data_IF_551843399756
#
_entry.id   IF_551843399756
#
_cell.length_a   1.000
_cell.length_b   1.000
_cell.length_c   1.000
_cell.angle_alpha   90.00
_cell.angle_beta   90.00
_cell.angle_gamma   90.00
#
_symmetry.space_group_name_H-M   'P 1'
#
loop_
_entity.id
_entity.type
_entity.pdbx_description
1 polymer ?
#
# COMPACT_ATOMS: atom_id res chain seq x y z
N UNK A 1 -15.99 1.23 10.21
CA UNK A 1 -15.53 0.81 9.07
C UNK A 1 -14.78 -0.61 8.79
N UNK A 2 -14.55 -1.27 8.18
CA UNK A 2 -13.19 -1.94 7.86
C UNK A 2 -12.09 -1.30 7.88
N UNK A 3 -11.78 -0.24 8.48
CA UNK A 3 -10.22 0.21 8.90
C UNK A 3 -10.29 0.93 10.36
N UNK A 4 -11.60 0.81 11.13
CA UNK A 4 -11.86 0.90 12.20
C UNK A 4 -10.97 -0.46 13.01
N UNK A 5 -11.65 -0.96 12.40
CA UNK A 5 -11.56 -2.74 13.43
C UNK A 5 -9.54 -2.88 13.22
N UNK A 6 -9.04 -2.95 12.06
CA UNK A 6 -7.78 -2.33 11.42
C UNK A 6 -6.83 -1.48 13.35
N UNK A 7 -7.65 -0.17 13.52
CA UNK A 7 -7.21 0.90 14.27
C UNK A 7 -7.08 -0.24 15.67
N UNK A 8 -8.28 -0.86 16.02
CA UNK A 8 -8.85 -1.33 17.18
C UNK A 8 -7.77 -2.84 17.14
N UNK A 9 -7.46 -3.12 16.08
CA UNK A 9 -6.35 -4.34 16.24
C UNK A 9 -4.73 -3.79 16.95
N UNK A 10 -4.50 -2.52 15.89
CA UNK A 10 -3.09 -1.99 15.86
C UNK A 10 -2.76 -1.39 17.28
N UNK A 11 -4.39 -0.90 17.98
CA UNK A 11 -4.37 -0.38 19.30
C UNK A 11 -3.74 -1.19 20.38
N UNK A 12 -4.16 -2.35 20.20
CA UNK A 12 -4.08 -3.30 21.02
C UNK A 12 -2.82 -4.32 21.01
N UNK A 13 -2.12 -4.67 20.07
CA UNK A 13 -1.10 -5.42 19.71
C UNK A 13 -0.06 -4.39 19.32
N UNK A 14 0.00 -2.95 18.12
CA UNK A 14 1.16 -2.39 18.14
C UNK A 14 1.49 -1.42 19.52
N UNK A 15 2.75 -0.84 18.59
CA UNK A 15 3.14 0.29 19.58
C UNK A 15 3.62 1.51 19.32
N UNK A 16 4.44 2.99 19.49
CA UNK A 16 4.42 3.45 19.16
C UNK A 16 5.60 3.43 17.74
N UNK A 17 6.52 2.54 17.90
CA UNK A 17 7.84 2.03 17.96
C UNK A 17 7.10 1.15 16.16
N UNK A 18 6.01 0.34 16.43
CA UNK A 18 5.81 -0.62 15.44
C UNK A 18 5.50 0.50 14.21
N UNK A 19 6.17 -0.59 13.10
CA UNK A 19 6.10 0.35 11.63
C UNK A 19 5.28 0.28 10.67
N UNK A 20 4.21 0.51 10.32
CA UNK A 20 3.46 0.14 9.46
C UNK A 20 3.33 0.29 7.80
N UNK A 21 2.83 -0.02 7.36
CA UNK A 21 2.16 0.13 5.72
C UNK A 21 0.95 0.20 5.65
N UNK A 22 0.35 1.84 4.81
CA UNK A 22 -1.08 1.34 5.07
C UNK A 22 -1.43 0.93 3.39
N UNK A 23 -2.55 -0.42 3.20
CA UNK A 23 -2.79 -0.47 1.97
C UNK A 23 -3.63 0.73 1.36
N UNK A 24 -4.10 0.95 0.27
CA UNK A 24 -4.53 2.19 -0.15
C UNK A 24 -5.34 1.81 -1.59
N UNK A 25 -6.69 1.57 -1.40
CA UNK A 25 -7.40 1.21 -2.54
C UNK A 25 -7.52 2.45 -3.64
N UNK A 26 -6.22 2.53 -4.28
CA UNK A 26 -5.58 3.78 -5.27
C UNK A 26 -7.13 3.82 -6.44
N UNK A 27 -6.98 2.45 -6.93
CA UNK A 27 -8.02 2.01 -8.14
C UNK A 27 -9.82 2.21 -7.69
N UNK A 28 -9.96 2.24 -6.41
CA UNK A 28 -11.22 2.86 -6.14
C UNK A 28 -12.16 1.60 -6.38
N UNK A 29 -11.62 0.45 -6.45
CA UNK A 29 -12.54 -0.71 -6.61
C UNK A 29 -13.26 -1.23 -6.02
N UNK A 30 -14.63 -1.42 -6.09
CA UNK A 30 -15.56 -1.71 -5.12
C UNK A 30 -15.49 -3.32 -4.59
N UNK A 31 -15.84 -2.96 -3.13
CA UNK A 31 -15.33 -4.86 -2.81
C UNK A 31 -13.62 -4.97 -2.32
N UNK A 32 -13.01 -4.52 -2.67
CA UNK A 32 -11.34 -4.35 -2.59
C UNK A 32 -11.05 -3.60 -1.10
N UNK A 33 -10.37 -4.44 -0.27
CA UNK A 33 -10.15 -4.06 1.00
C UNK A 33 -9.32 -2.84 0.34
N UNK A 34 -8.37 -1.97 1.75
CA UNK A 34 -7.86 -1.16 1.34
C UNK A 34 -7.98 0.64 1.78
N UNK A 35 -7.76 1.37 2.10
CA UNK A 35 -8.23 2.41 2.70
C UNK A 35 -8.25 3.47 1.38
N UNK A 36 -9.36 4.20 1.04
CA UNK A 36 -9.74 5.13 -0.23
C UNK A 36 -8.47 6.15 0.49
N UNK A 37 -7.80 6.91 -1.08
CA UNK A 37 -7.01 7.58 -0.47
C UNK A 37 -7.81 8.96 -0.17
N UNK A 38 -8.96 9.51 0.18
CA UNK A 38 -9.65 10.55 0.93
C UNK A 38 -9.48 10.71 2.55
N UNK A 39 -9.94 9.63 2.62
CA UNK A 39 -9.74 8.47 4.26
C UNK A 39 -8.58 8.26 4.51
N UNK A 40 -7.32 8.61 3.58
CA UNK A 40 -6.38 8.20 4.33
C UNK A 40 -4.73 8.79 5.28
N UNK A 41 -5.69 10.32 5.16
CA UNK A 41 -5.05 11.21 6.42
C UNK A 41 -5.64 11.40 7.51
N UNK A 42 -6.95 10.91 7.34
CA UNK A 42 -7.74 10.49 8.79
C UNK A 42 -7.41 9.28 9.90
N UNK A 43 -7.37 8.65 8.74
CA UNK A 43 -6.83 7.15 9.05
C UNK A 43 -5.27 7.14 9.89
N UNK A 44 -4.44 8.41 9.46
CA UNK A 44 -2.77 7.93 10.09
C UNK A 44 -2.79 8.99 10.81
N UNK A 45 -3.95 10.02 11.53
CA UNK A 45 -3.95 10.79 12.52
C UNK A 45 -4.63 10.01 13.79
N UNK A 46 -5.29 8.85 13.45
CA UNK A 46 -6.36 7.97 14.61
C UNK A 46 -4.65 6.73 14.72
N UNK A 47 -3.93 6.57 13.83
CA UNK A 47 -2.80 5.42 13.98
C UNK A 47 -2.04 5.40 14.90
N UNK A 48 -2.16 4.12 15.85
CA UNK A 48 -1.38 4.13 17.06
C UNK A 48 -0.12 3.80 16.57
N UNK A 49 0.51 3.26 15.64
CA UNK A 49 1.49 3.15 15.36
C UNK A 49 2.03 4.35 14.08
N UNK A 50 3.67 3.87 14.02
CA UNK A 50 4.46 4.61 13.09
C UNK A 50 4.24 4.29 11.40
N UNK A 51 3.22 5.09 11.27
CA UNK A 51 3.16 4.94 9.26
C UNK A 51 4.13 5.49 8.85
N UNK A 52 4.92 4.47 7.87
CA UNK A 52 5.95 4.67 7.12
C UNK A 52 6.04 4.50 5.50
N UNK A 53 4.94 4.43 4.85
CA UNK A 53 4.94 3.96 3.84
C UNK A 53 3.69 3.59 3.04
N UNK A 54 3.44 3.52 2.30
CA UNK A 54 2.07 2.64 1.60
C UNK A 54 2.49 1.25 0.85
N UNK A 55 0.93 0.89 0.40
CA UNK A 55 0.90 -0.27 -0.17
C UNK A 55 -0.19 -0.72 -1.43
N UNK A 56 0.09 -0.45 -2.10
CA UNK A 56 -1.53 -1.00 -3.12
C UNK A 56 -1.37 -2.58 -3.82
N UNK A 57 -2.42 -2.97 -4.37
CA UNK A 57 -2.51 -3.91 -4.77
C UNK A 57 -3.30 -3.63 -6.29
N UNK A 58 -2.50 -3.15 -7.44
CA UNK A 58 -3.48 -2.65 -8.96
C UNK A 58 -4.70 -3.85 -9.10
N UNK A 59 -5.50 -3.23 -10.11
CA UNK A 59 -6.16 -4.31 -10.56
C UNK A 59 -5.64 -5.09 -11.52
N UNK A 60 -6.40 -6.74 -11.99
CA UNK A 60 -5.85 -7.18 -12.60
C UNK A 60 -5.47 -6.68 -14.28
N UNK A 61 -4.33 -7.26 -14.69
CA UNK A 61 -4.00 -6.79 -15.70
C UNK A 61 -3.21 -7.86 -16.40
N UNK A 62 -3.42 -8.05 -18.23
CA UNK A 62 -2.79 -8.85 -18.78
C UNK A 62 -1.28 -8.65 -18.82
N UNK A 63 -0.84 -7.35 -19.21
CA UNK A 63 0.42 -6.66 -19.05
C UNK A 63 1.15 -5.98 -17.82
N UNK A 64 2.22 -6.21 -17.19
CA UNK A 64 2.91 -5.66 -16.36
C UNK A 64 2.40 -3.69 -16.40
N UNK A 65 2.81 -3.62 -17.40
CA UNK A 65 2.77 -2.22 -17.62
C UNK A 65 1.73 -1.03 -17.47
N UNK A 66 0.46 -2.05 -17.28
CA UNK A 66 -0.98 -1.52 -17.09
C UNK A 66 -1.22 -0.99 -15.43
N UNK A 67 0.10 -1.91 -14.78
CA UNK A 67 0.31 -1.21 -13.12
C UNK A 67 1.15 -0.17 -13.40
N UNK A 68 1.78 0.34 -14.23
CA UNK A 68 2.35 2.09 -13.86
C UNK A 68 1.23 2.91 -13.61
N UNK A 69 0.60 3.40 -13.98
CA UNK A 69 -0.31 4.44 -13.32
C UNK A 69 -0.54 4.44 -11.89
N UNK A 70 -0.90 2.65 -11.02
CA UNK A 70 -1.39 2.82 -9.83
C UNK A 70 -0.16 3.00 -9.09
N UNK A 71 1.18 2.45 -9.45
CA UNK A 71 2.29 2.71 -8.94
C UNK A 71 2.96 3.90 -8.85
N UNK A 72 2.71 4.95 -10.17
CA UNK A 72 3.26 6.82 -9.83
C UNK A 72 2.35 6.83 -8.80
N UNK A 73 0.89 6.52 -8.36
CA UNK A 73 -0.40 7.49 -7.96
C UNK A 73 0.67 7.37 -6.62
N UNK A 74 0.71 6.31 -6.28
CA UNK A 74 1.38 5.41 -4.79
C UNK A 74 1.97 6.31 -4.53
N UNK A 75 3.55 6.44 -5.33
CA UNK A 75 4.23 7.39 -5.02
C UNK A 75 4.12 8.85 -4.78
N UNK A 76 3.27 9.14 -5.98
CA UNK A 76 3.24 10.56 -5.20
C UNK A 76 2.15 10.78 -3.86
N UNK A 77 1.52 9.95 -3.80
CA UNK A 77 0.82 10.08 -2.51
C UNK A 77 1.43 10.11 -1.18
N UNK A 78 2.57 9.01 -1.30
CA UNK A 78 3.33 8.68 -0.21
C UNK A 78 4.22 9.93 -0.19
N UNK A 79 4.65 10.84 -1.47
CA UNK A 79 5.63 11.73 -1.38
C UNK A 79 4.79 13.07 -0.72
N UNK A 80 3.65 13.20 -1.19
CA UNK A 80 2.82 14.53 -0.30
C UNK A 80 2.82 13.97 1.07
N UNK A 81 3.21 13.21 1.68
CA UNK A 81 3.16 13.16 3.35
C UNK A 81 4.20 12.34 3.82
N UNK A 82 5.72 12.59 2.93
CA UNK A 82 6.67 12.94 3.48
C UNK A 82 7.07 10.78 4.21
N UNK A 83 5.92 10.32 3.42
CA UNK A 83 6.63 8.64 3.14
C UNK A 83 7.19 8.34 2.28
N UNK A 84 8.62 6.98 2.97
CA UNK A 84 9.25 6.59 1.84
C UNK A 84 9.44 5.21 1.70
N UNK A 85 8.73 4.60 2.44
CA UNK A 85 8.39 3.29 1.84
C UNK A 85 6.99 2.81 1.12
N UNK A 86 7.66 2.11 -0.14
CA UNK A 86 6.47 1.84 -1.45
C UNK A 86 6.38 0.20 -1.47
N UNK A 87 5.26 -0.36 -0.89
CA UNK A 87 5.17 -1.75 -1.38
C UNK A 87 4.63 -1.34 -2.58
N UNK A 88 4.93 -2.24 -3.39
CA UNK A 88 4.38 -2.05 -5.17
C UNK A 88 4.95 -3.46 -5.88
N UNK A 89 3.87 -3.83 -6.40
CA UNK A 89 4.70 -5.16 -7.41
C UNK A 89 4.60 -6.38 -7.20
N UNK A 90 4.55 -7.38 -7.30
CA UNK A 90 4.24 -8.93 -7.70
C UNK A 90 4.53 -9.61 -8.38
N UNK A 91 5.10 -10.72 -8.66
CA UNK A 91 5.54 -11.55 -9.82
C UNK A 91 5.73 -10.99 -11.35
N UNK A 92 4.64 -10.55 -11.43
CA UNK A 92 4.28 -10.31 -12.62
C UNK A 92 4.50 -8.80 -13.21
N UNK A 93 4.45 -7.97 -12.37
CA UNK A 93 4.94 -6.38 -12.66
C UNK A 93 5.90 -5.92 -11.82
N UNK A 94 6.30 -6.83 -10.51
CA UNK A 94 7.47 -6.25 -9.69
C UNK A 94 8.67 -5.17 -10.40
N UNK A 95 9.35 -5.23 -11.77
CA UNK A 95 10.15 -4.68 -12.93
C UNK A 95 9.33 -3.28 -13.11
N UNK A 96 8.34 -2.90 -13.34
CA UNK A 96 7.44 -2.59 -13.55
C UNK A 96 7.72 -0.64 -12.17
N UNK A 97 7.19 -1.82 -10.92
CA UNK A 97 7.24 -1.21 -9.44
C UNK A 97 8.29 -1.02 -9.10
N UNK A 98 9.65 -1.71 -9.60
CA UNK A 98 11.14 -1.09 -9.02
C UNK A 98 11.31 0.34 -9.84
N UNK A 99 11.15 0.27 -11.31
CA UNK A 99 11.17 1.25 -11.80
C UNK A 99 10.55 2.56 -11.63
N UNK A 100 9.23 2.53 -10.97
CA UNK A 100 8.51 3.57 -10.32
C UNK A 100 8.28 4.01 -8.89
N UNK A 101 9.42 3.14 -8.26
CA UNK A 101 10.51 3.25 -6.82
C UNK A 101 9.64 2.07 -5.48
N UNK A 102 9.24 1.36 -6.23
CA UNK A 102 9.09 -0.02 -5.19
C UNK A 102 10.02 0.09 -4.05
N UNK A 103 10.20 0.19 -2.70
CA UNK A 103 11.10 -0.47 -2.04
C UNK A 103 11.09 -1.47 -1.48
N UNK A 104 9.69 -2.28 -1.58
CA UNK A 104 9.27 -3.67 -1.19
C UNK A 104 8.25 -3.98 -2.64
N UNK A 105 8.64 -5.20 -2.76
CA UNK A 105 8.26 -6.31 -3.74
C UNK A 105 7.63 -7.58 -3.11
N UNK A 106 7.09 -7.62 -3.47
CA UNK A 106 6.00 -9.17 -3.09
C UNK A 106 6.15 -10.46 -4.49
N UNK A 107 7.23 -11.16 -4.24
CA UNK A 107 7.51 -12.52 -5.19
C UNK A 107 6.79 -13.87 -4.70
N UNK A 108 6.01 -14.45 -5.14
CA UNK A 108 5.23 -15.69 -4.40
C UNK A 108 6.02 -16.72 -5.56
N UNK A 109 5.08 -16.88 -6.89
CA UNK A 109 5.30 -18.01 -7.55
C UNK A 109 6.34 -18.18 -8.59
N UNK A 110 7.34 -17.23 -8.54
CA UNK A 110 8.72 -17.10 -8.81
C UNK A 110 9.53 -17.87 -7.91
N UNK A 111 9.76 -17.70 -7.23
CA UNK A 111 10.74 -18.17 -5.52
C UNK A 111 10.12 -19.25 -5.57
N UNK A 112 8.53 -20.23 -4.76
CA UNK A 112 8.17 -21.45 -4.63
C UNK A 112 7.49 -21.99 -6.04
N UNK A 113 7.85 -23.26 -6.14
CA UNK A 113 7.20 -24.12 -7.53
C UNK A 113 6.78 -24.88 -6.80
#
# INVERSE_FOLDING_TARGET
MASDSALAQLARHGTPQTEILVEVNIAREPGKSGISPDELDAFMERCPCRVVGLMTMPPLASEPEASRPWFALLRELAQARGLTQLSMGTTQDFAVAVEEGATIVRIGTRLFR
#
